data_IF_790714359476
#
_entry.id   IF_790714359476
#
_cell.length_a   1.000
_cell.length_b   1.000
_cell.length_c   1.000
_cell.angle_alpha   90.00
_cell.angle_beta   90.00
_cell.angle_gamma   90.00
#
_symmetry.space_group_name_H-M   'P 1'
#
loop_
_entity.id
_entity.type
_entity.pdbx_description
1 polymer ?
#
# COMPACT_ATOMS: atom_id res chain seq x y z
N UNK A 1 -46.38 -65.80 -20.99
CA UNK A 1 -47.35 -64.86 -20.88
C UNK A 1 -47.01 -62.69 -20.60
N UNK A 2 -47.30 -62.88 -21.81
CA UNK A 2 -48.72 -62.08 -21.89
C UNK A 2 -48.47 -60.74 -21.04
N UNK A 3 -48.68 -59.06 -21.25
CA UNK A 3 -49.00 -58.59 -22.27
C UNK A 3 -49.20 -56.62 -21.66
N UNK A 4 -48.49 -55.77 -22.53
CA UNK A 4 -49.33 -54.73 -22.61
C UNK A 4 -50.08 -53.92 -22.29
N UNK A 5 -49.61 -52.67 -21.64
CA UNK A 5 -49.80 -51.11 -22.94
C UNK A 5 -51.12 -50.68 -22.70
N UNK A 6 -51.17 -49.62 -22.63
CA UNK A 6 -51.85 -48.26 -23.85
C UNK A 6 -51.08 -47.08 -22.68
N UNK A 7 -50.34 -46.25 -23.04
CA UNK A 7 -50.69 -45.09 -24.19
C UNK A 7 -52.31 -44.39 -24.20
N UNK A 8 -51.66 -42.93 -23.95
CA UNK A 8 -52.31 -41.77 -24.84
C UNK A 8 -52.09 -40.47 -24.96
N UNK A 9 -51.22 -40.34 -25.86
CA UNK A 9 -50.68 -39.66 -26.89
C UNK A 9 -52.06 -38.94 -27.17
N UNK A 10 -51.24 -36.81 -27.05
CA UNK A 10 -51.37 -36.17 -28.16
C UNK A 10 -51.17 -35.08 -28.18
N UNK A 11 -50.10 -35.26 -29.65
CA UNK A 11 -49.20 -34.22 -30.11
C UNK A 11 -50.19 -32.89 -30.91
N UNK A 12 -49.47 -32.11 -31.11
CA UNK A 12 -49.33 -31.18 -31.82
C UNK A 12 -48.62 -29.94 -32.07
N UNK A 13 -47.49 -30.68 -32.86
CA UNK A 13 -47.16 -30.26 -34.00
C UNK A 13 -46.27 -29.02 -34.46
N UNK A 14 -45.11 -28.93 -34.52
CA UNK A 14 -44.14 -28.25 -35.49
C UNK A 14 -44.60 -27.19 -35.76
N UNK A 15 -43.92 -25.92 -35.94
CA UNK A 15 -42.62 -25.18 -37.12
C UNK A 15 -41.68 -25.08 -36.56
N UNK A 16 -40.66 -26.14 -37.38
CA UNK A 16 -39.12 -25.47 -37.51
C UNK A 16 -38.64 -24.34 -39.00
N UNK A 17 -37.49 -24.10 -38.73
CA UNK A 17 -36.87 -23.31 -39.93
C UNK A 17 -36.89 -21.71 -39.39
N UNK A 18 -36.20 -20.95 -38.89
CA UNK A 18 -34.74 -20.07 -39.83
C UNK A 18 -33.89 -20.06 -38.93
N UNK A 19 -32.49 -20.65 -39.52
CA UNK A 19 -31.58 -19.89 -38.68
C UNK A 19 -30.94 -18.93 -40.18
N UNK A 20 -31.02 -17.80 -39.28
CA UNK A 20 -30.54 -16.52 -40.05
C UNK A 20 -30.04 -15.38 -38.61
N UNK A 21 -28.76 -15.67 -38.11
CA UNK A 21 -28.29 -14.52 -37.77
C UNK A 21 -28.77 -13.13 -37.17
N UNK A 22 -28.63 -13.02 -36.05
CA UNK A 22 -28.21 -12.45 -35.35
C UNK A 22 -27.46 -11.88 -34.20
N UNK A 23 -26.47 -12.29 -34.45
CA UNK A 23 -24.84 -11.14 -34.07
C UNK A 23 -24.65 -9.77 -35.01
N UNK A 24 -25.45 -8.90 -34.74
CA UNK A 24 -24.48 -7.32 -34.91
C UNK A 24 -25.56 -6.43 -33.87
N UNK A 25 -25.81 -5.97 -32.72
CA UNK A 25 -26.10 -5.09 -31.98
C UNK A 25 -25.27 -4.93 -30.90
N UNK A 26 -24.24 -4.87 -30.88
CA UNK A 26 -22.82 -4.13 -30.25
C UNK A 26 -21.94 -3.53 -30.60
N UNK A 27 -22.62 -2.52 -31.58
CA UNK A 27 -21.65 -1.20 -32.34
C UNK A 27 -21.42 0.02 -31.14
N UNK A 28 -20.47 0.04 -30.23
CA UNK A 28 -20.40 1.07 -29.43
C UNK A 28 -19.00 1.02 -29.96
N UNK A 29 -18.49 1.54 -30.95
CA UNK A 29 -17.38 2.43 -31.48
C UNK A 29 -16.46 2.57 -29.90
N UNK A 30 -16.03 2.35 -29.76
CA UNK A 30 -14.62 3.19 -28.70
C UNK A 30 -13.83 3.33 -29.56
N UNK A 31 -13.66 5.00 -29.70
CA UNK A 31 -12.67 5.29 -30.60
C UNK A 31 -11.43 5.14 -30.28
N UNK A 32 -10.47 4.27 -30.64
CA UNK A 32 -9.09 3.79 -29.92
C UNK A 32 -8.30 5.33 -29.91
N UNK A 33 -8.36 6.15 -30.62
CA UNK A 33 -7.89 7.86 -30.93
C UNK A 33 -8.54 8.26 -30.35
N UNK A 34 -9.57 8.39 -29.82
CA UNK A 34 -10.05 9.27 -28.10
C UNK A 34 -9.85 8.50 -26.93
N UNK A 35 -9.58 7.05 -26.88
CA UNK A 35 -9.05 6.58 -25.46
C UNK A 35 -7.59 6.83 -25.02
N UNK A 36 -6.81 6.60 -26.61
CA UNK A 36 -5.22 7.39 -26.23
C UNK A 36 -5.39 8.62 -26.33
N UNK A 37 -6.12 9.60 -26.64
CA UNK A 37 -6.48 11.19 -26.13
C UNK A 37 -6.39 11.42 -24.53
N UNK A 38 -7.31 10.56 -24.29
CA UNK A 38 -7.68 10.66 -22.47
C UNK A 38 -6.27 9.95 -21.56
N UNK A 39 -5.74 9.31 -22.50
CA UNK A 39 -4.92 8.43 -21.15
C UNK A 39 -3.26 9.52 -21.58
N UNK A 40 -3.33 10.25 -22.66
CA UNK A 40 -2.26 11.42 -22.81
C UNK A 40 -2.77 12.43 -21.94
N UNK A 41 -3.75 12.89 -22.04
CA UNK A 41 -4.01 14.23 -21.44
C UNK A 41 -4.74 13.84 -19.84
N UNK A 42 -4.47 12.89 -19.29
CA UNK A 42 -4.32 11.98 -18.12
C UNK A 42 -2.78 12.04 -17.67
N UNK A 43 -1.98 13.08 -18.20
CA UNK A 43 -0.86 12.99 -17.43
C UNK A 43 -0.95 12.92 -15.90
N UNK A 44 -0.24 11.47 -15.50
CA UNK A 44 -0.19 11.22 -14.17
C UNK A 44 -0.93 12.22 -13.13
N UNK A 45 -1.89 12.25 -12.66
CA UNK A 45 -2.19 12.97 -11.48
C UNK A 45 -1.94 11.39 -10.40
N UNK A 46 -0.39 11.89 -10.13
CA UNK A 46 -0.54 11.80 -8.58
C UNK A 46 -0.89 12.57 -7.75
N UNK A 47 -2.28 11.84 -7.19
CA UNK A 47 -2.70 12.41 -6.42
C UNK A 47 -2.35 12.29 -4.77
N UNK A 48 -1.36 12.94 -4.62
CA UNK A 48 -0.82 13.81 -3.74
C UNK A 48 0.29 14.71 -4.21
N UNK A 49 0.08 16.26 -3.83
CA UNK A 49 1.01 17.02 -4.43
C UNK A 49 2.12 16.84 -2.83
N UNK A 50 3.61 16.56 -3.28
CA UNK A 50 4.56 15.86 -2.73
C UNK A 50 4.02 17.32 -0.99
N UNK A 51 3.64 16.18 -0.11
CA UNK A 51 4.06 17.30 1.33
C UNK A 51 5.23 17.87 0.99
N UNK A 52 5.28 19.23 1.20
CA UNK A 52 6.71 20.11 0.97
C UNK A 52 7.27 19.29 2.31
N UNK A 53 8.35 18.70 2.13
CA UNK A 53 9.36 18.19 3.71
C UNK A 53 9.43 19.47 4.29
N UNK A 54 9.85 20.58 4.39
CA UNK A 54 9.83 21.83 4.74
C UNK A 54 8.77 22.10 5.15
N UNK A 55 7.56 21.54 5.07
CA UNK A 55 6.59 22.30 5.73
C UNK A 55 6.40 21.43 6.84
N UNK A 56 6.38 20.26 6.38
CA UNK A 56 6.11 18.94 7.46
C UNK A 56 7.17 19.19 8.85
N UNK A 57 8.28 19.40 8.82
CA UNK A 57 9.22 19.89 9.61
C UNK A 57 8.36 20.99 10.32
N UNK A 58 8.51 21.81 9.81
CA UNK A 58 8.18 23.38 10.12
C UNK A 58 6.48 22.89 10.92
N UNK A 59 6.00 22.09 10.51
CA UNK A 59 4.27 21.59 11.60
C UNK A 59 4.77 20.71 12.68
N UNK A 60 5.64 19.81 12.54
CA UNK A 60 6.06 18.78 13.64
C UNK A 60 6.43 19.89 14.41
N UNK A 61 6.99 21.21 14.34
CA UNK A 61 7.35 21.94 15.54
C UNK A 61 6.31 23.02 16.14
N UNK A 62 5.43 22.22 16.65
CA UNK A 62 4.68 23.10 17.99
C UNK A 62 5.23 22.60 19.52
N UNK A 63 6.62 23.17 19.77
CA UNK A 63 6.94 23.61 21.00
C UNK A 63 8.61 23.78 20.69
N UNK A 64 8.74 24.92 21.60
CA UNK A 64 10.14 25.64 21.71
C UNK A 64 10.41 26.67 20.06
N UNK A 65 10.04 28.01 20.68
CA UNK A 65 10.34 29.07 20.31
C UNK A 65 11.55 29.23 19.10
N UNK A 66 11.46 29.91 18.40
CA UNK A 66 12.28 31.27 17.19
C UNK A 66 13.68 30.96 17.20
N UNK A 67 14.37 30.54 15.88
CA UNK A 67 15.03 31.29 15.66
C UNK A 67 15.13 31.58 14.05
N UNK A 68 15.69 32.42 13.44
CA UNK A 68 14.92 33.00 12.06
C UNK A 68 16.47 32.49 10.90
N UNK A 69 16.53 31.70 9.67
CA UNK A 69 17.83 32.14 8.90
C UNK A 69 16.78 31.89 7.36
N UNK A 70 16.71 32.59 6.67
CA UNK A 70 16.06 32.96 5.52
C UNK A 70 17.22 31.76 4.30
N UNK A 71 16.80 30.68 3.75
CA UNK A 71 17.37 30.58 2.31
C UNK A 71 16.32 30.43 1.60
N UNK A 72 16.31 31.30 0.74
CA UNK A 72 15.76 31.07 -0.83
C UNK A 72 16.82 30.44 -1.79
N UNK A 73 16.38 29.56 -2.18
CA UNK A 73 16.81 29.34 -4.15
C UNK A 73 15.65 28.41 -4.63
N UNK A 74 15.43 28.76 -5.87
CA UNK A 74 14.49 27.76 -6.54
C UNK A 74 15.22 27.24 -7.35
N UNK A 75 15.06 25.76 -7.28
CA UNK A 75 15.75 25.45 -8.65
C UNK A 75 14.80 23.97 -8.30
N UNK A 76 14.46 23.47 -9.98
CA UNK A 76 13.55 22.12 -9.75
C UNK A 76 14.51 20.92 -9.81
N UNK A 77 14.33 20.00 -8.59
CA UNK A 77 15.26 19.18 -8.43
C UNK A 77 14.50 17.82 -9.25
N UNK A 78 15.41 17.28 -10.20
CA UNK A 78 14.82 15.80 -10.80
C UNK A 78 15.20 15.31 -9.32
N UNK A 79 14.86 13.93 -8.88
CA UNK A 79 15.10 13.12 -8.01
C UNK A 79 16.37 12.83 -7.60
N UNK A 80 16.83 13.54 -6.57
CA UNK A 80 18.21 13.14 -6.05
C UNK A 80 18.73 11.94 -6.10
N UNK A 81 19.56 10.94 -6.78
CA UNK A 81 19.83 10.02 -6.74
C UNK A 81 20.69 9.79 -5.28
N UNK A 82 20.09 9.36 -4.32
CA UNK A 82 20.69 9.41 -2.75
C UNK A 82 21.23 7.93 -2.76
N UNK A 83 22.50 7.82 -2.30
CA UNK A 83 23.47 6.68 -1.92
C UNK A 83 22.95 5.38 -1.45
N UNK A 84 23.00 4.49 -1.87
CA UNK A 84 22.53 3.77 -0.78
C UNK A 84 22.59 3.38 0.74
N UNK A 85 23.32 4.00 1.55
CA UNK A 85 23.12 4.17 2.91
C UNK A 85 21.99 4.93 3.42
N UNK A 86 21.88 5.82 2.65
CA UNK A 86 21.14 7.29 2.96
C UNK A 86 19.34 6.77 2.21
N UNK A 87 19.48 5.89 1.57
CA UNK A 87 17.86 5.10 1.38
C UNK A 87 17.59 3.74 2.79
N UNK A 88 18.07 4.26 3.94
CA UNK A 88 17.96 2.76 4.46
C UNK A 88 16.67 3.60 5.11
N UNK A 89 16.74 4.83 5.76
CA UNK A 89 15.76 5.16 6.34
C UNK A 89 14.24 5.38 5.83
N UNK A 90 14.11 5.31 4.29
CA UNK A 90 12.61 5.36 3.71
C UNK A 90 12.98 3.56 4.10
N UNK A 91 13.25 2.89 3.33
CA UNK A 91 13.70 1.30 3.11
C UNK A 91 12.74 0.27 4.84
N UNK A 92 13.21 1.02 5.82
CA UNK A 92 12.54 1.30 6.99
C UNK A 92 11.33 1.43 7.12
N UNK A 93 10.85 2.51 6.40
CA UNK A 93 9.41 3.11 6.90
C UNK A 93 8.89 2.25 5.78
N UNK A 94 9.44 1.74 4.59
CA UNK A 94 8.50 0.97 3.20
C UNK A 94 8.24 -0.18 4.16
N UNK A 95 9.29 -0.94 4.90
CA UNK A 95 9.24 -2.43 4.89
C UNK A 95 8.48 -2.58 6.73
N UNK A 96 8.12 -1.56 7.00
CA UNK A 96 7.23 -1.66 8.23
C UNK A 96 5.36 -1.15 7.62
N UNK A 97 5.18 -0.60 6.70
CA UNK A 97 4.36 -0.13 6.18
C UNK A 97 3.84 -1.30 5.58
N UNK A 98 4.68 -2.16 4.40
CA UNK A 98 4.23 -3.58 3.59
C UNK A 98 4.26 -4.70 4.95
N UNK A 99 4.91 -4.83 6.21
CA UNK A 99 4.00 -5.44 7.08
C UNK A 99 3.00 -5.05 8.00
N UNK A 100 2.57 -4.05 8.13
CA UNK A 100 1.45 -3.65 8.62
C UNK A 100 0.62 -4.09 7.62
N UNK A 101 0.05 -3.87 6.42
CA UNK A 101 -0.66 -3.95 5.36
C UNK A 101 -0.82 -5.58 5.24
N UNK A 102 0.31 -6.06 5.48
CA UNK A 102 0.05 -7.63 5.22
C UNK A 102 -0.32 -8.43 6.47
N UNK A 103 0.06 -7.80 7.34
CA UNK A 103 -0.75 -8.55 8.46
C UNK A 103 -2.19 -8.13 8.85
N UNK A 104 -3.01 -7.05 8.34
CA UNK A 104 -4.50 -6.90 8.31
C UNK A 104 -5.05 -7.84 7.46
N UNK A 105 -4.09 -7.53 5.94
CA UNK A 105 -5.12 -7.92 4.82
C UNK A 105 -4.24 -9.14 4.13
N UNK A 106 -4.12 -10.45 4.98
CA UNK A 106 -3.50 -11.71 5.09
C UNK A 106 -3.96 -12.79 3.91
N UNK A 107 -5.53 -12.45 3.53
CA UNK A 107 -6.07 -12.85 2.61
C UNK A 107 -5.40 -12.28 1.27
N UNK A 108 -5.02 -11.66 0.77
CA UNK A 108 -4.75 -10.92 -0.38
C UNK A 108 -3.15 -10.62 -0.94
N UNK A 109 -3.22 -11.75 -1.99
CA UNK A 109 -2.02 -11.62 -2.42
C UNK A 109 -0.92 -10.35 -2.86
N UNK A 110 -1.99 -9.26 -3.86
CA UNK A 110 -1.33 -7.88 -3.93
C UNK A 110 -2.25 -7.17 -3.19
N UNK A 111 -1.64 -5.76 -3.07
CA UNK A 111 -1.71 -4.71 -1.83
C UNK A 111 -1.64 -3.69 -2.81
N UNK A 112 -2.00 -3.28 -4.05
CA UNK A 112 -2.05 -2.16 -5.10
C UNK A 112 -3.22 -1.29 -4.09
N UNK A 113 -2.25 -0.15 -4.69
CA UNK A 113 -2.76 1.42 -3.92
C UNK A 113 -3.47 1.05 -2.49
N UNK A 114 -2.81 -0.10 -1.82
CA UNK A 114 -3.03 0.08 -0.34
C UNK A 114 -1.65 1.12 0.34
N UNK A 115 -2.27 1.94 1.07
CA UNK A 115 -1.24 2.59 2.04
C UNK A 115 -2.05 2.56 3.43
N UNK A 116 -1.09 3.20 4.58
CA UNK A 116 -1.63 3.04 5.86
C UNK A 116 -2.85 4.06 6.00
N UNK A 117 -2.71 5.61 5.21
CA UNK A 117 -3.56 6.13 5.26
C UNK A 117 -5.06 5.96 5.03
N UNK A 118 -5.24 5.04 3.96
CA UNK A 118 -6.37 4.44 3.07
C UNK A 118 -6.72 2.98 3.70
N UNK A 119 -6.43 2.38 4.95
CA UNK A 119 -6.92 1.58 5.77
C UNK A 119 -8.28 1.12 5.83
N UNK A 120 -9.02 2.66 6.83
CA UNK A 120 -10.19 2.03 6.42
C UNK A 120 -11.30 1.93 5.57
N UNK A 121 -10.74 2.80 4.27
CA UNK A 121 -11.84 2.17 2.69
C UNK A 121 -11.33 1.09 2.25
N UNK A 122 -10.03 0.46 2.43
CA UNK A 122 -9.53 -0.57 1.68
C UNK A 122 -10.07 -1.76 2.69
N UNK A 123 -10.91 -1.85 4.01
CA UNK A 123 -11.32 -2.97 4.79
C UNK A 123 -12.34 -3.05 4.42
N UNK A 124 -13.34 -1.95 3.67
CA UNK A 124 -14.71 -1.71 3.49
C UNK A 124 -14.63 -2.47 2.13
N UNK A 125 -13.82 -1.61 1.12
CA UNK A 125 -13.48 -2.36 -0.12
C UNK A 125 -13.43 -3.99 -0.36
N UNK A 126 -12.28 -4.27 0.67
CA UNK A 126 -11.85 -5.83 0.45
C UNK A 126 -13.34 -6.54 0.59
N UNK A 127 -14.25 -6.25 1.94
CA UNK A 127 -15.45 -6.86 2.57
C UNK A 127 -16.39 -6.51 1.72
N UNK A 128 -16.20 -6.26 0.93
CA UNK A 128 -17.25 -5.89 -0.40
C UNK A 128 -17.39 -7.30 -1.73
N UNK A 129 -18.47 -7.21 -1.98
CA UNK A 129 -18.92 -8.49 -3.21
C UNK A 129 -18.49 -7.85 -3.89
N UNK A 130 -17.47 -7.78 -5.43
CA UNK A 130 -17.42 -6.99 -6.05
C UNK A 130 -18.99 -6.92 -7.14
N UNK A 131 -19.36 -7.96 -7.68
CA UNK A 131 -20.85 -8.21 -8.27
C UNK A 131 -22.26 -7.50 -7.56
N UNK A 132 -22.20 -7.92 -6.23
CA UNK A 132 -23.40 -7.66 -6.15
C UNK A 132 -23.28 -6.26 -4.95
N UNK A 133 -22.24 -5.96 -4.36
CA UNK A 133 -22.10 -4.62 -3.80
C UNK A 133 -22.54 -4.84 -2.28
N UNK A 134 -22.55 -6.12 -2.06
CA UNK A 134 -22.89 -6.74 -0.41
C UNK A 134 -21.61 -6.60 0.43
N UNK A 135 -22.32 -6.22 1.57
CA UNK A 135 -20.74 -5.97 2.21
C UNK A 135 -21.11 -7.61 3.05
N UNK A 136 -19.74 -8.10 3.52
CA UNK A 136 -19.55 -9.32 4.42
C UNK A 136 -19.10 -8.50 5.55
N UNK A 137 -20.02 -8.64 6.29
CA UNK A 137 -19.74 -7.60 7.72
C UNK A 137 -19.07 -8.18 9.16
N UNK A 138 -19.16 -9.68 8.42
CA UNK A 138 -18.38 -10.61 9.57
C UNK A 138 -17.05 -10.70 9.44
N UNK A 139 -16.61 -10.63 7.53
CA UNK A 139 -15.18 -10.10 7.51
C UNK A 139 -14.83 -9.35 7.54
N UNK A 140 -15.72 -8.10 7.43
CA UNK A 140 -15.30 -6.32 7.84
C UNK A 140 -15.05 -5.97 9.13
N UNK A 141 -15.54 -7.00 10.12
CA UNK A 141 -15.66 -6.76 11.36
C UNK A 141 -14.36 -7.56 12.31
N UNK A 142 -13.74 -8.61 11.74
CA UNK A 142 -12.51 -9.08 11.75
C UNK A 142 -11.43 -8.30 10.94
N UNK A 143 -11.48 -7.49 10.36
CA UNK A 143 -10.81 -6.75 9.67
C UNK A 143 -10.10 -5.63 10.90
N UNK A 144 -11.13 -4.85 11.12
CA UNK A 144 -11.60 -3.77 12.02
C UNK A 144 -10.73 -4.14 13.39
N UNK A 145 -11.05 -4.90 13.78
CA UNK A 145 -10.35 -5.45 15.08
C UNK A 145 -8.84 -5.62 14.54
N UNK A 146 -8.60 -6.12 13.51
CA UNK A 146 -7.20 -7.02 13.82
C UNK A 146 -6.01 -6.03 13.73
N UNK A 147 -6.99 -4.75 12.62
CA UNK A 147 -6.21 -3.52 12.82
C UNK A 147 -6.27 -2.71 13.97
N UNK A 148 -7.57 -2.92 14.56
CA UNK A 148 -7.10 -2.04 16.01
C UNK A 148 -6.56 -2.61 17.03
N UNK A 149 -6.46 -4.17 17.08
CA UNK A 149 -5.30 -5.01 17.82
C UNK A 149 -3.77 -4.81 17.25
N UNK A 150 -3.67 -4.99 16.17
CA UNK A 150 -2.29 -4.58 15.78
C UNK A 150 -1.99 -3.11 16.13
N UNK A 151 -2.47 -1.70 16.09
CA UNK A 151 -2.69 -0.38 16.46
C UNK A 151 -2.27 -0.23 17.91
N UNK A 152 -2.77 -1.22 18.65
CA UNK A 152 -2.71 -0.96 20.05
C UNK A 152 -1.24 -1.62 20.30
N UNK A 153 -0.99 -2.98 20.09
CA UNK A 153 0.46 -3.31 20.40
C UNK A 153 1.46 -2.32 19.71
N UNK A 154 1.32 -1.71 18.67
CA UNK A 154 2.65 -1.04 17.95
C UNK A 154 2.39 0.12 18.57
N UNK A 155 1.33 0.71 19.52
CA UNK A 155 1.58 2.40 20.53
C UNK A 155 2.19 2.00 21.36
N UNK A 156 1.88 0.79 22.00
CA UNK A 156 2.82 0.86 23.27
C UNK A 156 4.24 0.71 22.84
N UNK A 157 5.03 0.83 21.75
CA UNK A 157 6.20 1.28 21.47
C UNK A 157 6.30 2.17 20.87
N UNK A 158 5.49 3.64 20.95
CA UNK A 158 5.21 4.63 20.26
C UNK A 158 4.48 4.89 19.37
N UNK A 159 4.23 3.91 18.56
CA UNK A 159 3.48 4.35 17.16
C UNK A 159 1.88 5.07 17.25
N UNK A 160 2.00 6.27 16.56
CA UNK A 160 1.24 7.32 16.67
C UNK A 160 0.13 6.80 15.34
N UNK A 161 -1.07 6.63 15.23
CA UNK A 161 -1.89 6.51 14.14
C UNK A 161 -2.17 7.85 13.15
N UNK A 162 -2.52 9.06 13.97
CA UNK A 162 -2.58 10.22 13.53
C UNK A 162 -1.17 10.59 12.65
N UNK A 163 0.06 10.45 13.35
CA UNK A 163 1.57 10.99 12.76
C UNK A 163 2.24 9.76 11.77
N UNK A 164 2.43 8.54 12.18
CA UNK A 164 3.37 7.82 11.75
C UNK A 164 3.14 7.18 10.09
N UNK A 165 1.65 7.01 9.79
CA UNK A 165 1.45 6.75 8.09
C UNK A 165 1.33 8.00 7.23
N UNK A 166 1.46 9.21 7.47
CA UNK A 166 1.85 10.79 6.82
C UNK A 166 2.96 10.47 6.64
N UNK A 167 4.43 10.26 8.06
CA UNK A 167 5.71 10.45 8.41
C UNK A 167 5.84 9.12 7.26
N UNK A 168 5.94 8.20 7.46
CA UNK A 168 6.59 6.76 6.77
C UNK A 168 6.16 7.38 5.13
N UNK A 169 5.01 7.83 4.91
CA UNK A 169 4.72 8.09 3.63
C UNK A 169 6.06 9.19 2.83
N UNK A 170 6.00 10.03 3.58
CA UNK A 170 6.82 11.42 3.83
C UNK A 170 8.48 10.54 3.72
N UNK A 171 8.83 10.11 4.90
CA UNK A 171 9.90 9.45 4.98
C UNK A 171 10.57 8.47 3.18
N UNK A 172 9.94 7.50 2.98
CA UNK A 172 9.98 6.86 1.98
C UNK A 172 10.01 8.08 0.48
N UNK A 173 9.08 8.79 0.08
CA UNK A 173 9.29 9.90 -0.70
C UNK A 173 10.69 10.11 -1.16
N UNK A 174 10.77 10.78 0.12
CA UNK A 174 12.24 11.53 0.29
C UNK A 174 13.36 10.78 -0.01
N UNK A 175 13.92 10.06 1.60
CA UNK A 175 14.78 9.01 0.73
C UNK A 175 14.98 7.64 0.17
N UNK A 176 13.80 7.30 -0.37
CA UNK A 176 13.47 6.32 -1.45
C UNK A 176 13.69 5.17 -1.17
N UNK A 177 13.64 3.87 -1.42
CA UNK A 177 13.73 2.25 -0.84
C UNK A 177 15.16 2.34 -1.71
N UNK A 178 15.45 0.74 -1.55
CA UNK A 178 16.52 -0.03 -1.45
C UNK A 178 16.16 -0.96 -2.56
N UNK A 179 16.10 -0.68 -4.57
CA UNK A 179 15.68 -1.36 -5.29
C UNK A 179 16.52 -2.64 -5.08
N UNK A 180 17.34 -2.95 -4.99
CA UNK A 180 18.26 -4.48 -5.35
C UNK A 180 18.30 -4.42 -4.00
N UNK A 181 18.62 -5.87 -3.92
CA UNK A 181 19.58 -6.28 -2.48
C UNK A 181 20.90 -6.34 -2.77
N UNK A 182 21.53 -5.49 -1.81
CA UNK A 182 23.27 -5.43 -1.15
C UNK A 182 23.76 -6.75 -2.09
N UNK A 183 24.43 -6.26 -3.15
CA UNK A 183 25.19 -7.37 -3.88
C UNK A 183 26.30 -8.12 -2.90
N UNK A 184 26.01 -9.63 -3.20
CA UNK A 184 26.67 -10.46 -1.81
C UNK A 184 27.64 -10.19 -1.81
N UNK A 185 28.37 -9.19 -1.10
CA UNK A 185 29.38 -8.95 0.14
C UNK A 185 28.41 -9.87 1.23
N UNK A 186 28.86 -10.84 1.77
CA UNK A 186 28.19 -11.65 3.13
C UNK A 186 27.82 -10.79 3.75
N UNK A 187 28.80 -9.79 4.31
CA UNK A 187 28.15 -8.54 5.58
C UNK A 187 27.39 -7.80 5.43
N UNK A 188 27.17 -7.54 4.00
CA UNK A 188 25.89 -6.58 3.93
C UNK A 188 24.81 -6.56 4.31
N UNK A 189 24.01 -7.73 4.03
CA UNK A 189 22.52 -8.38 4.31
C UNK A 189 22.80 -8.44 5.57
N UNK A 190 23.49 -9.46 6.58
CA UNK A 190 23.62 -9.24 8.11
C UNK A 190 23.79 -8.31 8.65
N UNK A 191 24.23 -7.06 8.21
CA UNK A 191 24.64 -5.49 8.75
C UNK A 191 23.22 -4.91 8.84
N UNK A 192 22.25 -4.97 7.50
CA UNK A 192 20.88 -4.60 7.42
C UNK A 192 19.70 -5.11 8.40
N UNK A 193 20.20 -6.38 8.55
CA UNK A 193 19.15 -7.44 9.45
C UNK A 193 19.59 -6.81 11.10
N UNK A 194 20.62 -6.13 11.31
CA UNK A 194 20.78 -5.62 12.81
C UNK A 194 20.01 -4.77 13.31
N UNK A 195 19.56 -4.95 14.59
CA UNK A 195 18.67 -3.64 14.94
C UNK A 195 19.92 -2.87 15.42
N UNK A 196 20.14 -3.06 15.87
CA UNK A 196 21.66 -1.65 16.78
C UNK A 196 22.48 -1.23 15.44
N UNK A 197 22.61 -1.81 14.41
CA UNK A 197 22.93 -1.09 13.21
C UNK A 197 22.40 -0.23 12.95
N UNK A 198 21.08 -0.29 12.00
CA UNK A 198 20.10 0.68 12.00
C UNK A 198 19.76 1.27 12.73
N UNK A 199 19.62 1.70 14.19
CA UNK A 199 19.63 2.66 15.35
C UNK A 199 20.72 3.27 15.12
N UNK A 200 21.88 3.10 15.16
CA UNK A 200 23.49 3.70 14.55
C UNK A 200 23.40 4.62 13.65
N UNK A 201 22.97 3.89 12.53
CA UNK A 201 22.67 4.64 11.07
C UNK A 201 21.80 5.84 11.32
N UNK A 202 20.96 5.67 11.90
CA UNK A 202 19.15 6.60 12.03
C UNK A 202 20.23 7.94 13.15
N UNK A 203 20.84 7.59 14.05
CA UNK A 203 21.53 8.33 15.09
C UNK A 203 22.19 9.34 14.69
N UNK A 204 23.05 8.53 13.11
CA UNK A 204 24.36 9.42 12.64
C UNK A 204 24.02 10.28 11.50
N UNK A 205 22.88 9.59 10.70
CA UNK A 205 22.65 10.35 9.73
C UNK A 205 21.55 10.76 9.26
N UNK A 206 20.05 10.70 10.41
CA UNK A 206 19.42 11.18 10.03
C UNK A 206 19.00 12.60 10.45
N UNK A 207 18.33 13.96 10.50
CA UNK A 207 17.85 15.38 10.26
C UNK A 207 17.28 14.90 11.86
N UNK A 208 18.03 15.95 13.10
CA UNK A 208 17.59 15.99 14.45
C UNK A 208 15.81 15.91 14.87
N UNK A 209 15.31 16.33 14.23
CA UNK A 209 13.48 16.57 13.80
C UNK A 209 12.73 15.27 13.61
N UNK A 210 13.58 14.47 12.89
CA UNK A 210 13.52 13.46 11.94
C UNK A 210 13.67 12.06 13.47
N UNK A 211 14.68 12.26 14.11
CA UNK A 211 15.11 11.05 14.56
C UNK A 211 14.09 9.85 15.52
N UNK A 212 13.42 10.89 16.27
CA UNK A 212 12.59 10.14 17.63
C UNK A 212 11.60 9.72 16.41
N UNK A 213 10.86 10.03 15.29
CA UNK A 213 9.90 9.47 14.93
C UNK A 213 10.76 8.29 13.83
N UNK A 214 11.52 8.02 13.37
CA UNK A 214 12.72 7.31 12.52
C UNK A 214 12.68 5.65 13.57
N UNK A 215 13.22 6.20 14.94
CA UNK A 215 13.68 5.22 15.89
C UNK A 215 12.12 4.22 16.31
N UNK A 216 11.06 5.02 16.26
CA UNK A 216 9.93 4.75 16.62
C UNK A 216 9.45 3.52 15.38
N UNK A 217 9.28 4.01 14.48
CA UNK A 217 9.41 3.35 12.87
C UNK A 217 9.99 1.87 13.10
N UNK A 218 11.17 2.09 13.29
CA UNK A 218 12.51 0.76 13.54
C UNK A 218 12.08 -0.16 14.68
N UNK A 219 11.37 0.68 15.83
CA UNK A 219 11.48 -0.38 16.79
C UNK A 219 9.61 -1.05 16.62
N UNK A 220 9.07 -0.66 15.43
CA UNK A 220 7.68 -0.88 15.58
C UNK A 220 8.02 -2.65 14.29
N UNK A 221 8.89 -2.27 13.75
CA UNK A 221 9.63 -3.06 12.68
C UNK A 221 10.28 -4.29 13.03
N UNK A 222 10.75 -4.02 14.27
CA UNK A 222 11.72 -5.04 14.87
C UNK A 222 10.27 -5.98 15.71
N UNK A 223 9.58 -4.98 16.36
CA UNK A 223 8.38 -5.52 17.26
C UNK A 223 7.37 -6.69 16.25
N UNK A 224 7.37 -6.16 15.02
CA UNK A 224 6.44 -7.00 13.99
C UNK A 224 7.46 -8.50 13.80
N UNK A 225 8.39 -7.98 13.39
CA UNK A 225 9.92 -8.95 12.95
C UNK A 225 10.29 -9.94 14.16
N UNK A 226 9.85 -9.77 15.29
CA UNK A 226 10.01 -10.97 16.50
C UNK A 226 8.45 -11.55 16.37
N UNK A 227 7.76 -10.70 16.01
CA UNK A 227 6.56 -11.44 16.02
C UNK A 227 5.85 -12.38 14.67
N UNK A 228 6.65 -11.96 14.00
CA UNK A 228 6.17 -13.21 12.53
C UNK A 228 7.49 -14.24 12.38
N UNK A 229 8.46 -13.88 12.94
CA UNK A 229 9.57 -14.58 12.99
C UNK A 229 10.50 -14.38 11.45
N UNK A 230 10.42 -13.19 10.57
CA UNK A 230 11.03 -12.83 9.56
C UNK A 230 12.45 -11.64 9.99
N UNK A 231 12.95 -11.75 8.91
CA UNK A 231 13.90 -10.63 8.86
C UNK A 231 13.69 -8.89 8.56
N UNK A 232 14.19 -8.23 9.46
CA UNK A 232 13.62 -6.88 9.10
C UNK A 232 13.44 -6.36 7.63
N UNK A 233 14.39 -6.64 6.79
CA UNK A 233 14.20 -6.54 5.20
C UNK A 233 13.90 -7.54 4.43
N UNK A 234 12.46 -7.64 3.79
CA UNK A 234 12.19 -8.64 2.81
C UNK A 234 12.46 -8.43 1.49
N UNK A 235 13.49 -9.12 0.53
CA UNK A 235 13.66 -8.24 -0.56
C UNK A 235 12.55 -9.07 -1.88
#
# INVERSE_FOLDING_TARGET
MQSSNTDTLEDITVCSTSVKQATSLCQNTVDERQFKKDIQQTKFKRTSSPVDFSSFIQNSVHTAVSDRAEFQSSQAESPIEVKGPDKVMGEVAYQLDRRILSHIFQSHKRLYGFTLLNIPGKIKEVSTHPLTGKVDEGYKLHLIQRHADLMKKLNKVGYKTELHPCFSELIVNHYGILKERPRESSDQETVYNNPNFLMKLIMTKAPRELKVDLLVLLNCLCTMAHGDGKALFLW
#
